data_IF_680037356172
#
_entry.id   IF_680037356172
#
_cell.length_a   1.000
_cell.length_b   1.000
_cell.length_c   1.000
_cell.angle_alpha   90.00
_cell.angle_beta   90.00
_cell.angle_gamma   90.00
#
_symmetry.space_group_name_H-M   'P 1'
#
loop_
_entity.id
_entity.type
_entity.pdbx_description
1 polymer ?
#
# COMPACT_ATOMS: atom_id res chain seq x y z
N UNK A 1 11.38 18.13 -6.84
CA UNK A 1 10.89 17.69 -8.01
C UNK A 1 11.35 18.48 -9.79
N UNK A 2 12.10 17.78 -10.48
CA UNK A 2 12.93 18.37 -11.57
C UNK A 2 11.46 18.45 -12.94
N UNK A 3 12.16 20.05 -12.84
CA UNK A 3 11.11 20.14 -14.20
C UNK A 3 10.52 19.04 -15.50
N UNK A 4 11.52 17.89 -15.58
CA UNK A 4 11.14 16.77 -16.03
C UNK A 4 10.41 15.88 -15.57
N UNK A 5 9.92 16.07 -14.56
CA UNK A 5 8.92 15.13 -13.58
C UNK A 5 7.52 15.42 -13.48
N UNK A 6 7.73 16.71 -14.50
CA UNK A 6 6.07 17.50 -14.51
C UNK A 6 4.73 16.58 -14.55
N UNK A 7 5.09 15.31 -15.27
CA UNK A 7 3.36 14.63 -14.27
C UNK A 7 3.38 14.53 -13.64
N UNK A 8 2.31 15.58 -13.10
CA UNK A 8 2.42 15.75 -11.57
C UNK A 8 1.54 14.50 -11.34
N UNK A 9 1.98 13.79 -9.72
CA UNK A 9 0.98 12.93 -9.11
C UNK A 9 -0.31 12.94 -9.35
N UNK A 10 -1.69 12.24 -10.15
CA UNK A 10 -2.56 12.52 -10.00
C UNK A 10 -3.27 11.88 -8.99
N UNK A 11 -3.94 12.69 -7.83
CA UNK A 11 -4.50 12.04 -6.84
C UNK A 11 -5.83 11.44 -7.51
N UNK A 12 -6.37 10.24 -6.74
CA UNK A 12 -7.59 9.59 -7.52
C UNK A 12 -8.45 10.54 -7.32
N UNK A 13 -9.67 10.90 -8.27
CA UNK A 13 -10.28 12.01 -8.43
C UNK A 13 -11.81 11.26 -7.68
N UNK A 14 -12.54 12.47 -7.11
CA UNK A 14 -13.85 12.05 -6.63
C UNK A 14 -14.83 12.12 -7.34
N UNK A 15 -15.97 11.45 -7.41
CA UNK A 15 -16.08 9.97 -6.21
C UNK A 15 -15.49 9.55 -6.34
N UNK A 16 -15.76 8.44 -5.28
CA UNK A 16 -14.75 7.51 -4.65
C UNK A 16 -15.54 6.26 -3.98
N UNK A 17 -15.02 4.92 -4.56
CA UNK A 17 -15.72 3.68 -3.97
C UNK A 17 -15.87 3.52 -2.33
N UNK A 18 -17.02 3.81 -1.57
CA UNK A 18 -16.46 3.41 -0.27
C UNK A 18 -16.25 2.60 -0.02
N UNK A 19 -15.33 1.90 -0.18
CA UNK A 19 -14.63 0.25 0.10
C UNK A 19 -13.29 0.34 -0.18
N UNK A 20 -12.93 0.74 -1.44
CA UNK A 20 -11.70 0.76 -1.79
C UNK A 20 -10.98 1.99 -2.18
N UNK A 21 -11.42 2.90 -2.79
CA UNK A 21 -11.08 4.25 -2.81
C UNK A 21 -10.76 4.13 -4.72
N UNK A 22 -11.33 3.25 -5.16
CA UNK A 22 -11.33 3.32 -6.99
C UNK A 22 -12.77 4.14 -6.94
N UNK A 23 -12.16 5.55 -8.26
CA UNK A 23 -12.98 6.13 -8.90
C UNK A 23 -14.15 5.45 -9.41
N UNK A 24 -15.48 6.17 -9.08
CA UNK A 24 -16.56 5.99 -9.32
C UNK A 24 -17.24 6.90 -10.04
N UNK A 25 -19.05 6.97 -10.46
CA UNK A 25 -18.96 7.66 -11.22
C UNK A 25 -19.96 8.69 -10.39
N UNK A 26 -20.20 7.96 -8.99
CA UNK A 26 -21.27 9.04 -7.98
C UNK A 26 -20.56 8.31 -6.57
N UNK A 27 -20.93 9.39 -5.61
CA UNK A 27 -20.79 9.02 -4.42
C UNK A 27 -21.81 8.07 -3.58
N UNK A 28 -21.04 7.52 -2.60
CA UNK A 28 -21.94 6.60 -1.86
C UNK A 28 -21.98 4.95 -2.22
N UNK A 29 -21.07 4.99 -3.49
CA UNK A 29 -21.67 3.54 -4.04
C UNK A 29 -20.15 2.47 -3.90
N UNK A 30 -20.17 1.48 -4.01
CA UNK A 30 -19.30 0.17 -4.29
C UNK A 30 -18.79 0.39 -5.73
N UNK A 31 -17.32 0.15 -6.06
CA UNK A 31 -17.05 -0.16 -7.09
C UNK A 31 -17.81 -1.64 -7.56
N UNK A 32 -17.14 -2.00 -9.42
CA UNK A 32 -18.27 -3.13 -9.53
C UNK A 32 -17.15 -4.72 -8.82
N UNK A 33 -15.93 -4.06 -8.98
CA UNK A 33 -14.75 -5.02 -8.33
C UNK A 33 -15.59 -5.77 -6.93
N UNK A 34 -15.72 -4.31 -5.85
CA UNK A 34 -16.11 -4.27 -4.63
C UNK A 34 -17.63 -4.87 -4.69
N UNK A 35 -18.65 -4.79 -5.28
CA UNK A 35 -19.70 -5.47 -5.34
C UNK A 35 -19.86 -7.04 -5.51
N UNK A 36 -18.91 -7.29 -6.41
CA UNK A 36 -18.96 -8.83 -7.36
C UNK A 36 -18.07 -9.67 -6.20
N UNK A 37 -16.72 -9.23 -5.45
CA UNK A 37 -16.22 -9.59 -4.23
C UNK A 37 -16.03 -9.17 -2.87
N UNK A 38 -16.46 -9.72 -1.74
CA UNK A 38 -16.40 -9.52 -0.44
C UNK A 38 -15.19 -8.99 0.15
N UNK A 39 -14.55 -8.19 0.10
CA UNK A 39 -13.53 -7.61 0.54
C UNK A 39 -13.40 -7.80 2.02
N UNK A 40 -12.01 -8.35 2.56
CA UNK A 40 -11.86 -8.88 3.84
C UNK A 40 -11.64 -7.68 4.63
N UNK A 41 -10.80 -6.49 3.92
CA UNK A 41 -10.52 -5.11 5.09
C UNK A 41 -11.54 -4.00 4.85
N UNK A 42 -11.38 -3.43 6.31
CA UNK A 42 -12.55 -2.72 6.46
C UNK A 42 -12.46 -1.27 5.12
N UNK A 43 -11.56 -0.81 5.27
CA UNK A 43 -11.42 0.23 4.01
C UNK A 43 -10.23 0.41 3.38
N UNK A 44 -9.90 0.36 2.16
CA UNK A 44 -8.86 0.64 1.59
C UNK A 44 -8.90 2.37 1.38
N UNK A 45 -7.44 2.79 0.85
CA UNK A 45 -7.44 4.40 0.35
C UNK A 45 -6.70 4.00 -0.33
N UNK A 46 -6.42 4.90 -1.45
CA UNK A 46 -5.29 5.48 -2.44
C UNK A 46 -5.41 6.58 -2.63
N UNK A 47 -4.15 6.88 -2.55
CA UNK A 47 -3.79 8.29 -3.20
C UNK A 47 -3.67 9.11 -4.11
N UNK A 48 -2.73 8.39 -4.84
CA UNK A 48 -2.75 8.58 -6.43
C UNK A 48 -3.66 7.63 -7.05
N UNK A 49 -3.39 7.58 -8.64
CA UNK A 49 -3.79 7.31 -9.91
C UNK A 49 -2.59 6.10 -9.93
N UNK A 50 -2.31 5.10 -10.50
CA UNK A 50 -1.38 4.37 -10.51
C UNK A 50 -0.37 5.08 -11.47
N UNK A 51 -0.39 5.37 -12.71
CA UNK A 51 -0.38 5.50 -14.09
C UNK A 51 0.37 6.68 -13.88
N UNK A 52 0.20 7.38 -12.73
CA UNK A 52 1.07 9.04 -12.68
C UNK A 52 2.18 8.77 -11.69
N UNK A 53 1.86 7.73 -10.91
CA UNK A 53 3.03 7.07 -10.51
C UNK A 53 4.25 6.34 -10.35
N UNK A 54 3.86 5.15 -11.19
CA UNK A 54 4.47 4.46 -11.75
C UNK A 54 5.94 4.57 -11.65
N UNK A 55 6.66 5.22 -12.44
CA UNK A 55 7.75 5.94 -12.64
C UNK A 55 8.59 5.95 -11.02
N UNK A 56 7.89 6.61 -10.67
CA UNK A 56 8.31 6.93 -8.93
C UNK A 56 8.39 5.78 -8.15
N UNK A 57 7.72 4.81 -8.30
CA UNK A 57 7.60 3.56 -7.97
C UNK A 57 8.77 2.63 -8.22
N UNK A 58 9.24 2.59 -9.29
CA UNK A 58 9.61 1.93 -9.87
C UNK A 58 11.05 2.25 -9.68
N UNK A 59 11.43 3.60 -9.97
CA UNK A 59 12.57 4.26 -9.33
C UNK A 59 12.62 3.89 -7.77
N UNK A 60 12.30 3.93 -6.77
CA UNK A 60 12.24 3.54 -5.73
C UNK A 60 12.16 2.07 -5.25
N UNK A 61 11.87 1.67 -5.77
CA UNK A 61 12.07 -0.37 -6.07
C UNK A 61 13.31 -0.87 -6.90
N UNK A 62 13.53 0.08 -7.84
CA UNK A 62 14.91 -0.87 -8.77
C UNK A 62 15.99 0.35 -8.84
N UNK A 63 16.16 1.26 -8.56
CA UNK A 63 17.05 2.58 -8.54
C UNK A 63 17.76 3.09 -7.01
N UNK A 64 16.77 2.44 -6.07
CA UNK A 64 16.92 2.67 -4.12
C UNK A 64 16.84 4.55 -3.95
N UNK A 65 16.05 5.38 -5.05
CA UNK A 65 15.80 6.26 -4.91
C UNK A 65 14.75 6.99 -3.32
N UNK A 66 15.35 6.62 -2.67
CA UNK A 66 15.01 6.56 -1.08
C UNK A 66 14.45 7.98 -0.55
N UNK A 67 14.83 9.07 -1.33
CA UNK A 67 13.42 10.37 -1.24
C UNK A 67 11.98 10.11 -1.61
N UNK A 68 12.06 9.24 -2.37
CA UNK A 68 10.88 9.03 -3.02
C UNK A 68 9.76 8.26 -1.94
N UNK A 69 10.61 7.53 -1.14
CA UNK A 69 9.74 6.92 0.38
C UNK A 69 9.33 8.26 1.11
N UNK A 70 9.92 9.41 1.85
CA UNK A 70 10.07 10.52 2.08
C UNK A 70 8.75 11.11 1.65
N UNK A 71 9.09 11.23 -0.21
CA UNK A 71 7.92 12.51 -0.68
C UNK A 71 6.36 11.52 -0.87
N UNK A 72 6.64 10.12 -1.04
CA UNK A 72 5.11 9.39 -0.44
C UNK A 72 4.75 9.59 0.71
N UNK A 73 5.51 9.38 1.48
CA UNK A 73 4.76 9.63 3.31
C UNK A 73 4.43 11.22 3.53
N UNK A 74 4.87 12.08 2.99
CA UNK A 74 4.70 13.67 2.64
C UNK A 74 3.11 13.85 2.48
N UNK A 75 3.43 13.52 1.20
CA UNK A 75 2.07 13.38 0.49
C UNK A 75 0.63 12.55 1.22
N UNK A 76 1.18 11.19 1.47
CA UNK A 76 0.08 10.35 2.47
C UNK A 76 -0.34 11.41 3.60
N UNK A 77 0.35 11.52 4.04
CA UNK A 77 0.00 12.61 5.78
C UNK A 77 -0.47 13.72 5.02
N UNK A 78 0.01 14.47 4.07
CA UNK A 78 -0.65 15.70 3.67
C UNK A 78 -1.99 16.04 3.52
N UNK A 79 -3.02 14.84 2.39
CA UNK A 79 -4.06 14.77 2.26
C UNK A 79 -4.80 13.57 2.86
N UNK A 80 -3.93 12.48 3.43
CA UNK A 80 -4.88 11.80 4.15
C UNK A 80 -4.88 11.22 5.70
N UNK A 81 -3.84 12.08 6.28
CA UNK A 81 -3.34 12.04 7.75
C UNK A 81 -4.65 12.34 8.74
N UNK A 82 -5.65 12.80 8.55
CA UNK A 82 -6.60 13.10 9.00
C UNK A 82 -7.90 12.06 9.18
N UNK A 83 -7.65 11.74 7.89
CA UNK A 83 -8.54 10.27 7.82
C UNK A 83 -7.70 9.10 8.86
N UNK A 84 -6.10 8.50 8.39
CA UNK A 84 -6.15 8.25 8.83
C UNK A 84 -5.61 7.92 10.40
N UNK A 85 -5.39 8.91 10.81
CA UNK A 85 -5.64 9.59 12.70
C UNK A 85 -7.00 8.97 13.18
N UNK A 86 -7.85 9.09 12.15
CA UNK A 86 -9.58 8.74 12.62
C UNK A 86 -9.73 7.55 12.95
N UNK A 87 -8.78 6.28 12.29
CA UNK A 87 -8.81 5.23 12.24
C UNK A 87 -8.27 4.53 13.70
N UNK A 88 -7.39 5.24 14.74
CA UNK A 88 -7.04 4.84 15.57
C UNK A 88 -6.14 3.58 15.73
N UNK A 89 -5.79 3.52 14.75
CA UNK A 89 -5.01 2.26 14.37
C UNK A 89 -3.59 2.07 15.44
N UNK A 90 -3.66 0.81 15.64
CA UNK A 90 -2.37 0.70 16.65
C UNK A 90 -0.96 0.39 16.14
N UNK A 91 -0.85 -0.07 14.96
CA UNK A 91 0.18 -0.33 13.93
C UNK A 91 -0.01 -0.23 12.45
N UNK A 92 1.40 0.31 11.84
CA UNK A 92 1.44 0.18 10.51
C UNK A 92 2.49 -1.00 10.23
N UNK A 93 1.63 -1.74 9.31
CA UNK A 93 2.35 -3.35 9.12
C UNK A 93 2.51 -2.85 7.23
N UNK A 94 3.70 -2.87 7.00
CA UNK A 94 3.96 -2.99 5.80
C UNK A 94 3.62 -4.31 4.91
N UNK A 95 3.64 -4.43 3.73
CA UNK A 95 3.77 -5.90 2.97
C UNK A 95 5.00 -6.20 2.69
N UNK A 96 5.35 -7.46 3.18
CA UNK A 96 6.53 -7.78 2.97
C UNK A 96 6.77 -8.34 1.76
N UNK A 97 8.30 -8.35 1.31
CA UNK A 97 8.78 -8.92 0.33
C UNK A 97 8.87 -10.38 0.60
N UNK A 98 9.00 -11.32 -0.21
CA UNK A 98 9.67 -12.58 -0.50
C UNK A 98 11.09 -12.25 -0.08
N UNK A 99 11.73 -13.63 0.43
CA UNK A 99 12.99 -13.42 0.79
C UNK A 99 14.16 -12.91 -0.47
N UNK A 100 13.98 -13.64 -1.37
CA UNK A 100 14.76 -13.55 -2.97
C UNK A 100 14.64 -12.38 -3.41
N UNK A 101 13.05 -11.63 -3.64
CA UNK A 101 12.84 -10.08 -3.52
C UNK A 101 13.83 -9.24 -2.71
N UNK A 102 13.64 -9.71 -1.58
CA UNK A 102 14.24 -9.10 -0.25
C UNK A 102 15.96 -8.93 -0.43
N UNK A 103 16.64 -9.84 -0.60
CA UNK A 103 17.72 -10.47 -0.82
C UNK A 103 18.52 -9.69 -2.17
N UNK A 104 17.91 -9.19 -3.21
CA UNK A 104 18.04 -8.43 -4.62
C UNK A 104 18.17 -7.45 -4.51
N UNK A 105 16.84 -6.89 -3.79
CA UNK A 105 16.68 -5.13 -3.95
C UNK A 105 17.38 -4.58 -2.26
N UNK A 106 17.67 -5.49 -1.29
CA UNK A 106 18.35 -5.09 -0.42
C UNK A 106 17.15 -4.06 0.98
N UNK A 107 16.43 -3.63 0.18
CA UNK A 107 14.63 -3.32 1.07
C UNK A 107 14.05 -3.70 0.75
N UNK A 108 12.88 -3.06 1.57
CA UNK A 108 11.27 -3.34 1.64
C UNK A 108 10.89 -1.72 1.00
N UNK A 109 10.19 -1.60 -0.20
CA UNK A 109 9.55 -0.11 -0.11
C UNK A 109 9.01 0.37 0.87
N UNK A 110 7.60 -0.68 0.48
CA UNK A 110 6.70 -0.62 1.87
C UNK A 110 7.03 0.02 3.19
N UNK A 111 8.11 -0.47 3.84
CA UNK A 111 8.50 -0.57 5.14
C UNK A 111 8.96 0.76 4.96
N UNK A 112 9.81 1.10 3.71
CA UNK A 112 10.58 2.93 4.11
C UNK A 112 9.54 3.83 4.28
N UNK A 113 8.35 3.44 3.38
CA UNK A 113 7.51 4.55 3.68
C UNK A 113 6.84 4.49 4.71
N UNK A 114 6.48 3.24 5.22
CA UNK A 114 6.08 2.96 6.46
C UNK A 114 6.76 3.98 7.62
N UNK A 115 8.03 3.35 7.94
CA UNK A 115 8.72 4.15 8.88
C UNK A 115 8.70 5.60 8.82
N UNK A 116 8.67 6.17 7.56
CA UNK A 116 8.53 7.81 7.36
C UNK A 116 7.10 8.29 7.24
N UNK A 117 6.29 7.98 7.36
CA UNK A 117 4.72 8.23 7.54
C UNK A 117 4.49 7.66 9.36
N UNK A 118 4.99 7.04 9.53
CA UNK A 118 5.12 6.42 11.61
C UNK A 118 5.52 7.72 12.03
N UNK A 119 6.31 8.41 11.36
CA UNK A 119 7.33 9.70 12.43
C UNK A 119 6.17 10.71 12.35
N UNK A 120 5.45 10.42 11.76
CA UNK A 120 4.47 11.62 11.10
C UNK A 120 2.91 11.62 11.80
N UNK A 121 2.35 10.11 11.79
CA UNK A 121 0.99 9.86 12.01
C UNK A 121 0.95 9.83 13.92
N UNK A 122 2.65 9.26 14.17
CA UNK A 122 3.15 8.73 15.79
C UNK A 122 2.65 7.46 15.88
N UNK A 123 2.30 6.40 14.36
CA UNK A 123 1.83 5.08 15.23
C UNK A 123 3.29 3.85 15.04
N UNK A 124 3.36 2.99 15.52
CA UNK A 124 4.26 2.40 15.43
C UNK A 124 4.67 2.08 14.13
N UNK A 125 5.48 1.28 13.54
CA UNK A 125 5.87 0.02 12.41
C UNK A 125 5.97 -1.08 13.27
N UNK A 126 5.05 -2.20 12.35
CA UNK A 126 5.11 -3.15 12.69
C UNK A 126 5.33 -4.46 11.59
N UNK A 127 6.73 -4.92 11.31
CA UNK A 127 6.92 -5.54 9.93
C UNK A 127 6.96 -7.05 10.33
N UNK A 128 7.36 -7.06 11.89
CA UNK A 128 7.17 -8.87 12.63
C UNK A 128 5.74 -9.36 12.55
N UNK A 129 4.86 -8.70 11.75
CA UNK A 129 3.63 -9.09 11.75
C UNK A 129 2.67 -9.72 11.04
N UNK A 130 3.16 -9.80 9.62
CA UNK A 130 3.38 -10.40 8.57
C UNK A 130 4.50 -10.66 7.86
N UNK A 131 4.60 -12.11 7.40
CA UNK A 131 5.82 -12.54 6.92
C UNK A 131 5.28 -13.33 5.51
N UNK A 132 6.12 -13.15 4.34
CA UNK A 132 5.72 -13.88 2.91
C UNK A 132 6.79 -15.15 3.15
N UNK A 133 5.68 -16.43 3.04
CA UNK A 133 6.34 -17.63 2.79
C UNK A 133 6.71 -17.89 1.64
N UNK A 134 5.98 -18.07 0.73
CA UNK A 134 6.16 -18.46 -0.33
C UNK A 134 5.89 -17.13 -1.60
N UNK A 135 7.06 -17.87 -2.76
CA UNK A 135 7.42 -17.61 -3.59
C UNK A 135 5.85 -17.13 -5.11
N UNK A 136 5.89 -16.27 -5.00
CA UNK A 136 4.34 -15.24 -6.39
C UNK A 136 5.01 -15.31 -7.12
N UNK A 137 4.49 -15.92 -8.84
CA UNK A 137 4.90 -15.66 -9.79
C UNK A 137 5.11 -13.83 -9.76
N UNK A 138 5.31 -13.20 -11.23
CA UNK A 138 5.12 -12.02 -10.75
C UNK A 138 3.56 -11.42 -11.51
N UNK A 139 2.90 -10.66 -10.80
CA UNK A 139 1.52 -10.28 -10.78
C UNK A 139 1.51 -9.60 -12.21
N UNK A 140 2.22 -9.01 -12.93
CA UNK A 140 2.16 -7.91 -14.17
C UNK A 140 1.76 -8.75 -15.11
N UNK A 141 1.63 -9.82 -15.03
CA UNK A 141 0.93 -10.48 -16.41
C UNK A 141 -0.62 -11.45 -16.21
N UNK A 142 -0.62 -11.02 -15.45
CA UNK A 142 -1.58 -12.29 -14.48
C UNK A 142 -3.35 -11.50 -14.73
N UNK A 143 -4.01 -12.02 -15.01
CA UNK A 143 -5.87 -11.83 -14.75
C UNK A 143 -5.96 -11.64 -13.01
N UNK A 144 -7.13 -11.37 -12.80
CA UNK A 144 -7.51 -11.28 -11.19
C UNK A 144 -7.89 -11.83 -10.58
N UNK A 145 -8.27 -13.13 -11.14
CA UNK A 145 -8.59 -14.27 -10.61
C UNK A 145 -7.45 -14.87 -10.23
N UNK A 146 -6.04 -15.53 -11.74
CA UNK A 146 -4.64 -15.72 -11.23
C UNK A 146 -3.69 -14.94 -10.06
N UNK A 147 -4.34 -13.41 -9.92
CA UNK A 147 -3.80 -12.99 -8.84
C UNK A 147 -4.27 -13.33 -7.36
N UNK A 148 -5.53 -13.55 -7.33
CA UNK A 148 -5.98 -14.11 -6.06
C UNK A 148 -5.15 -15.84 -5.61
N UNK A 149 -5.43 -16.19 -6.37
CA UNK A 149 -4.85 -17.84 -6.48
C UNK A 149 -3.44 -17.75 -6.17
N UNK A 150 -2.55 -16.90 -6.99
CA UNK A 150 -0.91 -16.77 -6.81
C UNK A 150 -0.86 -16.03 -5.08
N UNK A 151 -1.60 -15.38 -4.16
CA UNK A 151 -1.41 -14.93 -2.99
C UNK A 151 -1.81 -15.73 -1.82
N UNK A 152 -3.17 -16.91 -2.44
CA UNK A 152 -3.66 -17.61 -1.59
C UNK A 152 -2.37 -18.30 -0.70
N UNK A 153 -2.06 -17.77 0.46
CA UNK A 153 -0.88 -18.79 1.52
C UNK A 153 0.50 -18.21 1.27
N UNK A 154 0.55 -17.17 0.65
CA UNK A 154 2.29 -16.72 0.16
C UNK A 154 2.14 -15.96 1.56
N UNK A 155 1.37 -15.30 2.37
CA UNK A 155 1.15 -14.79 3.65
C UNK A 155 0.92 -15.37 4.88
N UNK A 156 1.90 -15.25 6.01
CA UNK A 156 1.73 -16.10 7.21
C UNK A 156 2.02 -14.80 8.85
N UNK A 157 0.96 -14.92 9.49
CA UNK A 157 1.39 -14.47 10.54
C UNK A 157 2.14 -15.44 11.56
N UNK A 158 3.02 -14.82 12.51
CA UNK A 158 3.85 -15.25 12.79
C UNK A 158 2.69 -16.01 14.15
N UNK A 159 2.87 -16.57 15.24
CA UNK A 159 2.30 -16.64 16.56
C UNK A 159 3.12 -16.15 17.02
N UNK A 160 2.25 -14.98 17.92
CA UNK A 160 2.89 -13.77 18.61
C UNK A 160 1.82 -13.33 19.68
N UNK A 161 2.13 -13.00 21.14
CA UNK A 161 0.82 -12.37 22.30
C UNK A 161 0.55 -11.24 21.66
N UNK A 162 0.45 -10.78 20.27
CA UNK A 162 0.13 -9.08 20.15
C UNK A 162 -1.25 -9.47 19.94
N UNK A 163 -1.87 -8.80 20.49
CA UNK A 163 -3.59 -8.56 20.10
C UNK A 163 -3.74 -7.08 19.59
N UNK A 164 -4.02 -6.55 18.45
CA UNK A 164 -4.23 -5.56 17.64
C UNK A 164 -5.91 -5.58 17.29
N UNK A 165 -6.33 -4.40 17.63
CA UNK A 165 -7.74 -4.00 17.20
C UNK A 165 -8.09 -3.43 15.90
N UNK A 166 -6.88 -2.63 15.67
CA UNK A 166 -6.70 -2.48 14.09
C UNK A 166 -5.65 -1.80 13.11
N UNK A 167 -5.24 -2.01 12.24
CA UNK A 167 -3.91 -1.49 11.72
C UNK A 167 -3.70 -1.42 10.47
N UNK A 168 -3.26 -0.30 9.96
CA UNK A 168 -3.28 0.22 8.57
C UNK A 168 -1.65 -0.40 7.73
N UNK A 169 -2.41 -1.60 6.72
CA UNK A 169 -1.79 -1.51 6.38
C UNK A 169 -1.29 -1.23 4.63
N UNK A 170 -0.11 -1.20 4.83
CA UNK A 170 0.58 -0.65 4.10
C UNK A 170 1.24 -1.06 2.57
N UNK A 171 1.12 -0.60 1.31
CA UNK A 171 1.98 -1.30 0.39
C UNK A 171 1.76 0.18 -1.08
N UNK A 172 2.60 -0.30 -2.10
CA UNK A 172 2.79 0.71 -2.73
C UNK A 172 1.87 0.67 -3.98
N UNK A 173 1.15 0.01 -4.31
CA UNK A 173 0.39 -0.55 -5.04
C UNK A 173 -0.76 -1.04 -4.99
#
# INVERSE_FOLDING_TARGET
ICKKCEDIPRIVPMPRCVKCSKHVARSGILCPDCEREKKSFVKGIALYEYDSVKESIHALKDSAKFDNATFFADMIYKHLGDILKSFNAEAIVPIPLHKDKFKKRGFNQSLLIANELSKQLNIPVRDDILIRVEKTKDQKTMTHSERHNNLVGAFHMPQNDVKLDTVLVLDDV
#
